data_IF_144894719567
#
_entry.id   IF_144894719567
#
_cell.length_a   1.000
_cell.length_b   1.000
_cell.length_c   1.000
_cell.angle_alpha   90.00
_cell.angle_beta   90.00
_cell.angle_gamma   90.00
#
_symmetry.space_group_name_H-M   'P 1'
#
loop_
_entity.id
_entity.type
_entity.pdbx_description
1 polymer ?
#
# COMPACT_ATOMS: atom_id res chain seq x y z
N UNK A 1 22.58 -23.49 17.54
CA UNK A 1 23.60 -23.48 16.24
C UNK A 1 22.32 -22.66 15.57
N UNK A 2 22.84 -21.30 14.98
CA UNK A 2 21.57 -20.86 14.40
C UNK A 2 20.63 -20.76 13.29
N UNK A 3 19.38 -20.45 13.56
CA UNK A 3 18.48 -20.14 12.22
C UNK A 3 19.27 -19.24 11.33
N UNK A 4 19.06 -19.64 10.33
CA UNK A 4 19.53 -19.07 8.69
C UNK A 4 18.41 -18.14 8.07
N UNK A 5 18.57 -16.70 8.17
CA UNK A 5 17.66 -15.71 7.79
C UNK A 5 17.81 -15.68 6.62
N UNK A 6 17.56 -16.50 5.79
CA UNK A 6 17.28 -16.37 4.50
C UNK A 6 16.99 -14.87 3.67
N UNK A 7 17.32 -14.49 3.43
CA UNK A 7 17.00 -12.93 2.71
C UNK A 7 16.43 -12.98 1.50
N UNK A 8 15.48 -12.03 1.32
CA UNK A 8 14.45 -11.95 0.24
C UNK A 8 15.39 -11.79 -1.38
N UNK A 9 16.66 -11.49 -0.81
CA UNK A 9 17.39 -10.84 -2.47
C UNK A 9 18.23 -12.27 -2.48
N UNK A 10 18.45 -13.62 -1.78
CA UNK A 10 19.27 -14.33 -2.08
C UNK A 10 18.27 -15.35 -3.49
N UNK A 11 17.05 -15.27 -3.16
CA UNK A 11 15.71 -16.17 -3.63
C UNK A 11 15.75 -15.76 -5.51
N UNK A 12 15.91 -14.47 -5.41
CA UNK A 12 16.05 -13.54 -6.57
C UNK A 12 17.59 -13.35 -7.53
N UNK A 13 18.28 -14.04 -7.10
CA UNK A 13 19.62 -13.65 -8.01
C UNK A 13 20.18 -14.70 -8.64
N UNK A 14 19.19 -16.27 -8.58
CA UNK A 14 19.74 -17.18 -9.33
C UNK A 14 19.86 -17.26 -10.36
N UNK A 15 19.10 -16.57 -11.54
CA UNK A 15 18.78 -16.60 -12.95
C UNK A 15 17.80 -15.66 -13.50
N UNK A 16 17.68 -14.74 -12.92
CA UNK A 16 16.50 -13.87 -13.70
C UNK A 16 17.07 -12.80 -14.88
N UNK A 17 16.42 -13.04 -16.04
CA UNK A 17 16.50 -11.78 -16.83
C UNK A 17 15.82 -10.53 -16.36
N UNK A 18 16.37 -9.50 -16.49
CA UNK A 18 16.03 -8.16 -16.12
C UNK A 18 14.79 -8.52 -15.53
N UNK A 19 13.97 -8.27 -16.69
CA UNK A 19 12.16 -8.73 -16.93
C UNK A 19 12.03 -9.40 -15.82
N UNK A 20 12.65 -10.47 -15.38
CA UNK A 20 11.75 -11.42 -14.22
C UNK A 20 12.01 -10.35 -13.27
N UNK A 21 13.04 -9.69 -12.77
CA UNK A 21 13.85 -9.61 -11.81
C UNK A 21 12.63 -8.19 -11.14
N UNK A 22 12.46 -7.24 -12.65
CA UNK A 22 11.47 -6.41 -12.55
C UNK A 22 10.07 -6.56 -12.28
N UNK A 23 9.58 -7.49 -12.49
CA UNK A 23 7.84 -8.12 -12.19
C UNK A 23 8.12 -8.58 -10.64
N UNK A 24 9.22 -9.67 -10.52
CA UNK A 24 9.39 -10.15 -9.20
C UNK A 24 9.52 -8.79 -7.97
N UNK A 25 9.98 -7.66 -8.05
CA UNK A 25 10.38 -6.51 -7.28
C UNK A 25 9.56 -5.36 -7.38
N UNK A 26 9.21 -5.04 -7.98
CA UNK A 26 8.40 -3.75 -8.74
C UNK A 26 7.06 -4.25 -9.02
N UNK A 27 6.62 -5.51 -9.74
CA UNK A 27 5.20 -5.74 -9.70
C UNK A 27 4.10 -5.41 -8.81
N UNK A 28 4.40 -6.35 -7.69
CA UNK A 28 3.87 -6.18 -6.68
C UNK A 28 3.40 -4.67 -5.84
N UNK A 29 4.32 -3.26 -6.39
CA UNK A 29 3.86 -2.55 -6.15
C UNK A 29 3.29 -1.38 -6.89
N UNK A 30 3.77 -1.60 -8.34
CA UNK A 30 3.03 -1.01 -9.09
C UNK A 30 2.21 -1.56 -10.11
N UNK A 31 1.70 -2.93 -10.25
CA UNK A 31 1.08 -3.56 -10.78
C UNK A 31 1.13 -3.45 -12.09
N UNK A 32 0.13 -4.76 -13.13
CA UNK A 32 0.85 -4.98 -14.38
C UNK A 32 0.94 -4.14 -15.25
N UNK A 33 -0.11 -2.58 -14.95
CA UNK A 33 -0.19 -1.65 -16.29
C UNK A 33 0.86 -0.90 -16.68
N UNK A 34 1.73 -0.96 -15.82
CA UNK A 34 3.43 -0.46 -16.02
C UNK A 34 4.80 -0.92 -16.30
N UNK A 35 4.26 -2.43 -15.99
CA UNK A 35 5.76 -2.95 -15.74
C UNK A 35 6.34 -3.43 -17.20
N UNK A 36 5.76 -2.92 -18.56
CA UNK A 36 7.06 -3.54 -19.56
C UNK A 36 7.59 -1.92 -19.44
N UNK A 37 6.83 -0.93 -19.09
CA UNK A 37 7.62 0.40 -19.35
C UNK A 37 8.73 0.57 -18.03
N UNK A 38 8.49 0.09 -17.00
CA UNK A 38 9.45 -0.65 -15.90
C UNK A 38 10.32 -1.77 -16.35
N UNK A 39 10.50 -2.58 -17.24
CA UNK A 39 11.17 -2.98 -17.78
C UNK A 39 12.22 -2.30 -19.09
N UNK A 40 11.70 -1.73 -19.41
CA UNK A 40 12.21 -0.89 -20.36
C UNK A 40 13.27 0.28 -19.89
N UNK A 41 12.68 0.88 -18.49
CA UNK A 41 13.47 1.55 -18.01
C UNK A 41 14.96 0.72 -17.51
N UNK A 42 14.25 -0.46 -16.54
CA UNK A 42 15.68 -0.67 -15.97
C UNK A 42 16.18 -1.46 -16.94
N UNK A 43 15.92 -1.60 -18.18
CA UNK A 43 17.07 -2.04 -18.96
C UNK A 43 17.91 -0.84 -19.58
N UNK A 44 17.24 0.34 -20.04
CA UNK A 44 18.34 1.55 -19.95
C UNK A 44 19.09 2.11 -19.01
N UNK A 45 18.56 2.00 -17.83
CA UNK A 45 19.68 2.18 -16.67
C UNK A 45 20.44 0.97 -16.48
N UNK A 46 20.48 -0.15 -16.53
CA UNK A 46 21.52 -1.11 -16.86
C UNK A 46 22.33 -0.74 -18.01
N UNK A 47 22.39 -1.12 -18.83
CA UNK A 47 23.38 -0.45 -20.06
C UNK A 47 24.15 0.71 -19.82
N UNK A 48 23.30 1.94 -19.66
CA UNK A 48 23.78 3.45 -19.77
C UNK A 48 24.12 3.56 -18.35
N UNK A 49 24.25 3.38 -17.00
CA UNK A 49 24.23 3.39 -15.73
C UNK A 49 25.64 2.21 -15.70
N UNK A 50 24.88 0.87 -15.64
CA UNK A 50 25.47 -0.08 -14.90
C UNK A 50 26.59 -0.72 -16.11
N UNK A 51 26.61 -0.63 -17.47
CA UNK A 51 27.30 -1.18 -18.64
C UNK A 51 26.98 -2.44 -19.07
N UNK A 52 25.78 -3.30 -18.14
CA UNK A 52 25.37 -4.39 -18.69
C UNK A 52 26.11 -5.78 -17.72
N UNK A 53 26.33 -4.87 -16.59
CA UNK A 53 26.42 -5.52 -15.04
C UNK A 53 25.67 -5.60 -14.28
N UNK A 54 25.03 -6.65 -14.44
CA UNK A 54 23.70 -7.31 -13.81
C UNK A 54 23.28 -7.16 -12.15
N UNK A 55 24.97 -7.84 -11.74
CA UNK A 55 24.83 -7.87 -10.49
C UNK A 55 24.70 -6.76 -9.88
N UNK A 56 25.76 -5.72 -10.20
CA UNK A 56 26.08 -4.47 -9.82
C UNK A 56 24.92 -3.46 -9.87
N UNK A 57 24.12 -3.69 -11.28
CA UNK A 57 22.32 -3.34 -11.16
C UNK A 57 21.96 -3.19 -10.37
N UNK A 58 21.71 -4.90 -9.60
CA UNK A 58 20.28 -5.01 -8.81
C UNK A 58 21.06 -5.02 -7.43
N UNK A 59 22.57 -5.28 -6.88
CA UNK A 59 22.89 -4.80 -5.20
C UNK A 59 22.65 -3.22 -5.06
N UNK A 60 23.15 -2.63 -6.00
CA UNK A 60 23.33 -1.15 -5.87
C UNK A 60 22.18 -0.11 -6.30
N UNK A 61 21.60 -0.95 -7.12
CA UNK A 61 20.25 0.09 -7.96
C UNK A 61 18.88 -0.72 -7.37
N UNK A 62 18.38 -1.56 -8.36
CA UNK A 62 17.18 -2.17 -8.17
C UNK A 62 16.24 -2.88 -5.99
N UNK A 63 17.31 -3.52 -6.02
CA UNK A 63 17.07 -3.78 -4.81
C UNK A 63 16.91 -2.97 -3.61
N UNK A 64 17.93 -1.79 -3.75
CA UNK A 64 17.17 -0.36 -2.85
C UNK A 64 16.33 0.06 -3.07
N UNK A 65 16.05 1.06 -4.41
CA UNK A 65 15.03 0.94 -4.86
C UNK A 65 13.21 0.15 -4.59
N UNK A 66 13.23 -1.07 -5.07
CA UNK A 66 11.94 -1.63 -4.83
C UNK A 66 11.84 -2.39 -3.57
N UNK A 67 13.15 -1.73 -2.17
CA UNK A 67 13.04 -1.59 -1.14
C UNK A 67 12.02 -0.52 -0.09
N UNK A 68 12.74 0.42 -0.63
CA UNK A 68 12.55 1.99 -0.72
C UNK A 68 10.50 2.11 -1.15
N UNK A 69 10.39 1.79 -2.48
CA UNK A 69 9.20 2.03 -3.09
C UNK A 69 8.00 0.99 -1.91
N UNK A 70 8.73 -0.33 -1.97
CA UNK A 70 7.47 -1.21 -1.27
C UNK A 70 7.14 0.01 0.50
N UNK A 71 8.14 0.35 0.80
CA UNK A 71 8.01 0.93 2.40
C UNK A 71 7.05 2.51 1.91
N UNK A 72 7.18 3.16 1.17
CA UNK A 72 6.11 4.09 0.75
C UNK A 72 5.14 3.99 0.30
N UNK A 73 5.35 2.46 -0.28
CA UNK A 73 3.46 2.02 -0.43
C UNK A 73 3.10 1.87 0.40
N UNK A 74 3.51 1.22 1.59
CA UNK A 74 2.96 0.71 3.16
C UNK A 74 2.69 2.40 3.64
N UNK A 75 3.53 2.88 3.47
CA UNK A 75 3.13 4.02 4.60
C UNK A 75 2.22 5.12 3.45
N UNK A 76 2.18 4.62 2.41
CA UNK A 76 0.71 5.59 2.09
C UNK A 76 -0.47 4.67 1.97
N UNK A 77 -0.60 3.32 2.20
CA UNK A 77 -1.50 2.14 2.23
C UNK A 77 -2.11 2.95 3.73
N UNK A 78 -1.75 3.27 4.35
CA UNK A 78 -1.82 3.08 5.78
C UNK A 78 -2.31 4.61 6.23
N UNK A 79 -1.66 5.72 5.83
CA UNK A 79 -2.08 7.29 5.61
C UNK A 79 -3.95 6.88 5.28
N UNK A 80 -4.02 6.56 4.12
CA UNK A 80 -5.30 6.53 3.55
C UNK A 80 -6.45 5.84 4.30
N UNK A 81 -5.41 4.68 5.22
CA UNK A 81 -7.02 4.05 6.46
C UNK A 81 -7.37 5.29 7.06
N UNK A 82 -6.33 5.90 7.57
CA UNK A 82 -6.77 6.74 8.80
C UNK A 82 -7.58 7.98 8.76
N UNK A 83 -7.66 8.67 7.59
CA UNK A 83 -8.02 9.36 6.68
C UNK A 83 -9.47 9.01 6.69
N UNK A 84 -10.02 7.85 6.37
CA UNK A 84 -11.20 7.19 5.91
C UNK A 84 -11.82 7.05 6.96
N UNK A 85 -11.25 6.55 7.61
CA UNK A 85 -12.23 6.31 9.22
C UNK A 85 -12.21 7.91 10.20
N UNK A 86 -11.66 8.59 9.94
CA UNK A 86 -11.73 9.66 10.46
C UNK A 86 -13.51 10.76 10.08
N UNK A 87 -13.41 10.55 9.10
CA UNK A 87 -14.45 11.06 8.54
C UNK A 87 -16.07 10.25 8.71
N UNK A 88 -16.20 9.22 8.96
CA UNK A 88 -17.17 8.39 9.15
C UNK A 88 -17.46 8.59 10.87
N UNK A 89 -17.01 9.26 11.54
CA UNK A 89 -17.21 9.43 13.21
C UNK A 89 -18.02 10.35 13.42
N UNK A 90 -18.33 11.62 12.59
CA UNK A 90 -18.67 12.53 13.02
C UNK A 90 -20.18 13.19 12.24
N UNK A 91 -20.82 12.28 12.09
CA UNK A 91 -22.46 12.27 11.37
C UNK A 91 -23.57 11.74 11.80
N UNK A 92 -23.00 10.87 13.58
CA UNK A 92 -24.01 10.47 14.27
C UNK A 92 -24.30 10.83 15.61
N UNK A 93 -24.42 12.01 15.54
CA UNK A 93 -24.70 12.61 17.16
C UNK A 93 -25.94 13.91 16.84
N UNK A 94 -26.40 14.32 16.16
CA UNK A 94 -27.64 14.80 16.10
C UNK A 94 -28.85 14.51 15.43
N UNK A 95 -29.23 13.74 16.26
CA UNK A 95 -30.93 13.97 16.30
C UNK A 95 -31.27 12.66 17.48
N UNK A 96 -32.54 13.40 18.11
CA UNK A 96 -33.21 13.34 19.50
C UNK A 96 -33.25 13.81 20.71
N UNK A 97 -33.68 15.07 20.87
CA UNK A 97 -34.12 15.76 21.97
C UNK A 97 -35.35 16.25 21.88
N UNK A 98 -36.42 16.11 22.32
CA UNK A 98 -37.21 17.04 22.13
C UNK A 98 -38.30 15.55 22.35
N UNK A 99 -39.37 15.42 23.31
CA UNK A 99 -40.11 15.94 24.19
C UNK A 99 -40.61 15.25 25.09
N UNK A 100 -40.35 14.74 26.80
CA UNK A 100 -41.08 13.89 27.65
C UNK A 100 -41.53 14.98 28.76
N UNK A 101 -43.06 14.70 29.28
CA UNK A 101 -43.99 15.05 30.96
C UNK A 101 -44.76 15.89 29.55
N UNK A 102 -45.99 15.64 29.29
CA UNK A 102 -46.93 16.03 30.59
C UNK A 102 -47.86 14.57 30.50
N UNK A 103 -48.27 13.58 31.35
CA UNK A 103 -49.67 13.13 31.51
C UNK A 103 -49.88 13.44 33.37
N UNK A 104 -51.25 14.11 33.14
CA UNK A 104 -51.91 14.01 33.99
C UNK A 104 -53.25 14.89 33.81
N UNK A 105 -54.36 14.01 34.14
CA UNK A 105 -55.82 14.41 34.54
C UNK A 105 -56.88 14.38 33.69
N UNK A 106 -58.03 13.75 33.66
CA UNK A 106 -59.89 13.85 33.62
C UNK A 106 -60.15 14.12 31.77
N UNK A 107 -60.97 13.01 31.08
CA UNK A 107 -62.29 12.58 32.11
C UNK A 107 -62.86 13.77 32.32
N UNK A 108 -64.47 13.04 31.06
CA UNK A 108 -65.72 14.38 31.15
C UNK A 108 -65.35 15.28 30.15
N UNK A 109 -66.23 15.45 29.17
CA UNK A 109 -67.58 15.68 28.99
C UNK A 109 -67.83 15.33 27.63
N UNK A 110 -69.34 14.58 27.82
CA UNK A 110 -70.49 13.78 26.52
C UNK A 110 -71.67 14.62 26.76
N UNK A 111 -71.34 15.28 25.65
CA UNK A 111 -72.45 15.62 24.79
C UNK A 111 -72.79 16.26 24.03
#
# INVERSE_FOLDING_TARGET
MRAETRTWADVGLARGDVASLVRNLLGPIYGDGVINLLIRQARDILVCAYHGNLENFVKSYLSPAAFLLSKVKSVASETVIKTSISHHHHHHYHHHHHHHHHHHHLRHYHE
#
